data_IF_936516513250
#
_entry.id   IF_936516513250
#
_cell.length_a   1.000
_cell.length_b   1.000
_cell.length_c   1.000
_cell.angle_alpha   90.00
_cell.angle_beta   90.00
_cell.angle_gamma   90.00
#
_symmetry.space_group_name_H-M   'P 1'
#
loop_
_entity.id
_entity.type
_entity.pdbx_description
1 polymer ?
#
# COMPACT_ATOMS: atom_id res chain seq x y z
N UNK A 1 -21.34 -13.90 4.84
CA UNK A 1 -20.43 -13.86 6.15
C UNK A 1 -20.96 -13.27 7.70
N UNK A 2 -21.04 -13.40 8.37
CA UNK A 2 -21.46 -12.92 9.64
C UNK A 2 -20.03 -11.77 9.97
N UNK A 3 -20.38 -10.96 11.02
CA UNK A 3 -19.65 -9.31 11.02
C UNK A 3 -18.40 -9.99 11.52
N UNK A 4 -18.08 -10.89 12.77
CA UNK A 4 -16.81 -11.22 13.24
C UNK A 4 -16.05 -12.25 12.32
N UNK A 5 -16.61 -13.18 10.95
CA UNK A 5 -15.82 -13.14 10.21
C UNK A 5 -15.05 -12.11 9.48
N UNK A 6 -15.90 -11.18 8.88
CA UNK A 6 -15.62 -10.28 7.90
C UNK A 6 -14.59 -9.41 8.87
N UNK A 7 -14.91 -9.00 9.88
CA UNK A 7 -13.29 -8.50 10.48
C UNK A 7 -12.04 -9.12 11.01
N UNK A 8 -12.31 -10.51 10.92
CA UNK A 8 -11.37 -11.60 10.97
C UNK A 8 -10.35 -11.15 9.87
N UNK A 9 -11.17 -11.12 8.79
CA UNK A 9 -10.67 -11.34 7.29
C UNK A 9 -10.09 -9.96 7.22
N UNK A 10 -11.07 -8.75 7.39
CA UNK A 10 -10.42 -7.70 6.43
C UNK A 10 -8.55 -7.46 7.51
N UNK A 11 -8.64 -8.33 8.84
CA UNK A 11 -7.78 -7.84 9.74
C UNK A 11 -6.17 -8.99 9.30
N UNK A 12 -6.88 -9.82 8.69
CA UNK A 12 -5.96 -11.10 7.73
C UNK A 12 -5.50 -9.84 6.70
N UNK A 13 -6.30 -9.52 6.03
CA UNK A 13 -5.77 -8.96 4.39
C UNK A 13 -4.47 -7.81 4.70
N UNK A 14 -5.23 -6.84 5.89
CA UNK A 14 -4.33 -6.23 6.59
C UNK A 14 -2.94 -6.52 6.63
N UNK A 15 -2.47 -7.67 6.75
CA UNK A 15 -1.10 -7.84 7.50
C UNK A 15 -0.04 -7.84 6.35
N UNK A 16 -0.83 -8.28 4.63
CA UNK A 16 -0.01 -8.58 3.62
C UNK A 16 0.93 -7.48 3.35
N UNK A 17 0.15 -5.85 3.24
CA UNK A 17 0.86 -4.76 3.14
C UNK A 17 1.91 -4.60 4.01
N UNK A 18 1.97 -4.98 4.91
CA UNK A 18 2.93 -4.55 6.11
C UNK A 18 3.73 -5.24 6.24
N UNK A 19 3.63 -6.62 5.91
CA UNK A 19 4.91 -7.36 6.27
C UNK A 19 5.52 -7.39 4.51
N UNK A 20 5.03 -7.28 3.32
CA UNK A 20 5.67 -7.52 2.63
C UNK A 20 6.57 -6.26 2.19
N UNK A 21 7.91 -6.72 1.76
CA UNK A 21 9.22 -5.78 1.66
C UNK A 21 8.58 -4.57 0.45
N UNK A 22 8.25 -3.17 0.96
CA UNK A 22 8.20 -2.07 0.25
C UNK A 22 8.18 -0.70 0.90
N UNK A 23 7.57 0.18 0.42
CA UNK A 23 7.46 1.53 1.12
C UNK A 23 6.86 1.74 2.24
N UNK A 24 5.74 1.21 2.47
CA UNK A 24 5.21 0.89 4.37
C UNK A 24 5.71 0.22 5.34
N UNK A 25 6.34 -1.13 4.40
CA UNK A 25 7.15 -2.14 5.98
C UNK A 25 8.88 -0.76 5.78
N UNK A 26 9.10 -0.44 5.45
CA UNK A 26 10.51 0.57 5.21
C UNK A 26 10.18 1.49 6.54
N UNK A 27 9.17 1.84 5.98
CA UNK A 27 8.36 3.41 6.89
C UNK A 27 8.07 2.74 8.42
N UNK A 28 7.38 1.58 8.57
CA UNK A 28 7.58 1.26 9.57
C UNK A 28 8.75 0.86 10.41
N UNK A 29 9.87 0.55 9.92
CA UNK A 29 10.64 -0.15 10.51
C UNK A 29 12.15 0.94 10.92
N UNK A 30 12.10 2.43 9.66
CA UNK A 30 12.87 3.39 9.59
C UNK A 30 12.16 4.25 11.19
N UNK A 31 10.85 4.77 10.51
CA UNK A 31 10.47 5.47 12.11
C UNK A 31 10.16 4.75 13.42
N UNK A 32 9.47 3.67 13.06
CA UNK A 32 9.64 2.62 14.65
C UNK A 32 10.59 2.82 15.53
N UNK A 33 11.93 3.26 14.89
CA UNK A 33 13.52 2.92 15.16
C UNK A 33 13.11 4.70 15.75
N UNK A 34 12.37 5.46 15.16
CA UNK A 34 12.59 6.67 15.70
C UNK A 34 11.36 7.46 16.74
N UNK A 35 10.36 7.24 16.22
CA UNK A 35 8.94 7.36 17.14
C UNK A 35 8.48 6.19 18.02
N UNK A 36 9.33 5.06 17.65
CA UNK A 36 8.87 4.01 18.94
C UNK A 36 7.52 3.70 18.28
N UNK A 37 6.16 3.42 19.36
CA UNK A 37 5.20 2.88 18.85
C UNK A 37 3.97 3.67 18.26
N UNK A 38 4.84 5.14 18.56
CA UNK A 38 3.98 6.09 17.37
C UNK A 38 3.60 5.90 15.84
N UNK A 39 4.82 5.34 15.76
CA UNK A 39 4.88 4.94 14.21
C UNK A 39 4.27 4.27 13.32
N UNK A 40 3.67 3.16 14.20
CA UNK A 40 2.21 2.14 13.62
C UNK A 40 1.44 2.51 13.05
N UNK A 41 0.78 3.49 14.24
CA UNK A 41 -0.98 4.09 14.12
C UNK A 41 -0.59 5.45 13.04
N UNK A 42 0.54 6.19 13.28
CA UNK A 42 0.35 7.64 11.70
C UNK A 42 0.72 6.54 10.49
N UNK A 43 1.71 5.37 10.06
CA UNK A 43 1.77 4.95 9.21
C UNK A 43 0.21 4.00 8.47
N UNK A 44 -0.21 3.22 9.61
CA UNK A 44 -1.43 2.53 9.53
C UNK A 44 -2.46 3.57 8.89
N UNK A 45 -2.60 4.73 9.78
CA UNK A 45 -4.05 5.95 9.23
C UNK A 45 -3.49 6.44 8.11
N UNK A 46 -2.26 6.59 7.48
CA UNK A 46 -2.20 7.31 6.25
C UNK A 46 -2.13 6.34 5.39
N UNK A 47 -1.83 4.83 5.61
CA UNK A 47 -1.85 3.95 4.23
C UNK A 47 -3.89 3.64 3.75
N UNK A 48 -4.36 4.03 5.24
CA UNK A 48 -6.02 3.46 4.96
C UNK A 48 -6.46 4.48 4.23
N UNK A 49 -6.04 6.03 4.58
CA UNK A 49 -6.54 7.26 3.93
C UNK A 49 -6.37 6.98 2.12
N UNK A 50 -5.43 6.98 1.93
CA UNK A 50 -5.40 6.59 0.75
C UNK A 50 -6.15 5.48 0.47
N UNK A 51 -5.91 4.09 0.92
CA UNK A 51 -7.11 2.90 0.35
C UNK A 51 -8.42 3.49 0.51
N UNK A 52 -9.06 4.04 1.47
CA UNK A 52 -10.18 4.91 1.73
C UNK A 52 -10.51 5.79 0.37
N UNK A 53 -9.64 6.71 0.14
CA UNK A 53 -9.80 7.47 -0.94
C UNK A 53 -10.11 6.88 -2.82
N UNK A 54 -9.28 5.44 -2.57
CA UNK A 54 -9.05 4.52 -3.85
C UNK A 54 -10.58 3.95 -3.80
N UNK A 55 -11.18 3.46 -2.15
CA UNK A 55 -11.96 2.99 -2.51
C UNK A 55 -13.59 3.68 -2.82
N UNK A 56 -13.91 5.09 -2.39
CA UNK A 56 -14.69 5.97 -2.88
C UNK A 56 -14.59 6.29 -4.19
N UNK A 57 -13.02 6.70 -4.91
CA UNK A 57 -12.97 7.43 -6.22
C UNK A 57 -13.82 5.75 -7.29
N UNK A 58 -13.67 4.43 -6.81
CA UNK A 58 -14.25 3.55 -7.08
C UNK A 58 -15.37 3.08 -6.92
N UNK A 59 -15.98 3.10 -5.96
CA UNK A 59 -17.61 3.82 -5.98
C UNK A 59 -18.55 4.67 -6.49
N UNK A 60 -17.31 5.83 -7.19
CA UNK A 60 -18.00 6.72 -7.46
C UNK A 60 -17.98 6.66 -9.14
N UNK A 61 -17.79 4.98 -9.61
CA UNK A 61 -17.52 5.01 -10.98
C UNK A 61 -16.42 5.24 -11.57
N UNK A 62 -15.03 5.20 -10.81
CA UNK A 62 -13.50 5.39 -11.38
C UNK A 62 -13.51 3.55 -12.30
N UNK A 63 -14.39 2.90 -11.48
CA UNK A 63 -13.86 1.69 -12.22
C UNK A 63 -14.50 1.75 -13.63
N UNK A 64 -15.20 2.48 -14.10
CA UNK A 64 -15.33 2.26 -16.08
C UNK A 64 -14.29 2.88 -16.48
N UNK A 65 -13.97 3.99 -15.73
CA UNK A 65 -12.19 4.55 -16.83
C UNK A 65 -10.59 3.94 -16.41
N UNK A 66 -10.90 2.38 -15.06
CA UNK A 66 -10.49 2.16 -14.77
C UNK A 66 -9.89 0.66 -15.99
N UNK A 67 -11.82 0.44 -16.95
CA UNK A 67 -11.92 -0.68 -17.75
C UNK A 67 -10.93 -0.07 -18.95
N UNK A 68 -10.53 1.37 -19.32
CA UNK A 68 -10.02 1.22 -20.39
C UNK A 68 -8.56 0.33 -20.76
N UNK A 69 -8.19 -0.11 -21.65
CA UNK A 69 -6.92 -0.79 -21.90
C UNK A 69 -6.08 -0.43 -22.34
N UNK A 70 -5.73 1.00 -22.46
CA UNK A 70 -5.02 1.86 -22.71
C UNK A 70 -4.80 2.56 -21.07
N UNK A 71 -5.54 2.74 -20.53
CA UNK A 71 -5.63 3.47 -18.81
C UNK A 71 -5.14 2.48 -17.88
N UNK A 72 -4.86 1.20 -18.16
CA UNK A 72 -4.76 0.45 -16.99
C UNK A 72 -3.26 -0.15 -17.66
N UNK A 73 -3.08 -0.21 -18.62
CA UNK A 73 -1.50 -0.15 -19.32
C UNK A 73 -0.46 0.75 -18.80
N UNK A 74 -1.22 1.57 -19.15
CA UNK A 74 -0.57 3.74 -17.98
C UNK A 74 -0.27 3.27 -16.60
N UNK A 75 -1.51 2.85 -15.98
CA UNK A 75 -1.23 2.34 -14.57
C UNK A 75 -0.44 1.40 -14.11
N UNK A 76 -0.26 0.17 -15.02
CA UNK A 76 0.58 -0.58 -14.99
C UNK A 76 2.05 -0.31 -15.32
N UNK A 77 2.10 0.28 -15.90
CA UNK A 77 4.38 0.36 -16.57
C UNK A 77 4.47 1.37 -15.44
N UNK A 78 3.52 2.40 -15.17
CA UNK A 78 4.17 3.38 -14.52
C UNK A 78 4.61 2.92 -13.01
N UNK A 79 3.26 2.25 -12.79
CA UNK A 79 3.43 1.40 -11.27
C UNK A 79 4.56 0.63 -11.27
N UNK A 80 4.97 -0.16 -12.24
CA UNK A 80 6.11 -1.22 -12.48
C UNK A 80 6.74 -0.82 -12.39
N UNK A 81 7.56 0.42 -12.80
CA UNK A 81 8.32 1.20 -13.20
C UNK A 81 8.88 1.75 -11.72
N UNK A 82 7.59 2.36 -11.30
CA UNK A 82 7.85 2.89 -10.09
C UNK A 82 8.17 1.79 -8.88
N UNK A 83 7.80 0.86 -8.88
CA UNK A 83 8.26 -0.29 -8.11
C UNK A 83 9.66 -1.32 -8.20
N UNK A 84 10.44 -1.35 -9.72
CA UNK A 84 11.65 -1.26 -10.15
C UNK A 84 12.48 -0.37 -9.81
N UNK A 85 12.33 1.00 -9.54
CA UNK A 85 13.22 2.01 -9.71
C UNK A 85 13.43 2.10 -8.00
N UNK A 86 11.94 1.66 -7.03
CA UNK A 86 12.21 2.03 -5.25
C UNK A 86 12.65 0.69 -4.94
N UNK A 87 12.93 -0.35 -5.99
CA UNK A 87 12.99 -1.42 -5.33
C UNK A 87 15.35 -1.62 -6.11
N UNK A 88 15.48 -1.10 -6.75
CA UNK A 88 16.61 -0.65 -7.19
C UNK A 88 17.54 0.52 -6.20
N UNK A 89 16.83 0.93 -5.82
CA UNK A 89 17.24 1.93 -4.19
C UNK A 89 17.36 1.34 -3.48
N UNK A 90 16.75 0.72 -2.97
CA UNK A 90 16.78 0.36 -1.67
C UNK A 90 17.79 -0.89 -1.66
N UNK A 91 17.94 -1.72 -2.88
CA UNK A 91 19.56 -2.85 -3.15
C UNK A 91 20.36 -1.99 -3.02
N UNK A 92 20.47 -1.03 -4.19
CA UNK A 92 21.83 -0.24 -3.68
C UNK A 92 22.32 0.49 -2.49
N UNK A 93 21.33 0.76 -1.26
CA UNK A 93 21.81 1.56 -0.08
C UNK A 93 22.31 0.23 0.68
N UNK A 94 21.74 -1.11 0.17
CA UNK A 94 21.85 -2.16 1.68
C UNK A 94 23.16 -2.56 0.83
N UNK A 95 23.88 -2.53 -0.32
CA UNK A 95 25.24 -3.32 -1.32
C UNK A 95 26.21 -1.89 -0.54
N UNK A 96 25.83 -0.78 -0.42
CA UNK A 96 27.09 0.61 0.28
C UNK A 96 26.66 0.38 1.97
#
# INVERSE_FOLDING_TARGET
>A
MEIPALFVWSFLVAIGPVISPGPVNAAIVVEGARRGFLAGPLVATGHASVELGMVLALAFGMGHVLEQPLLAAAVGILGGLFLLWMGGTMAWGAAR
#
